data_IF_697184829818
#
_entry.id   IF_697184829818
#
_cell.length_a   1.000
_cell.length_b   1.000
_cell.length_c   1.000
_cell.angle_alpha   90.00
_cell.angle_beta   90.00
_cell.angle_gamma   90.00
#
_symmetry.space_group_name_H-M   'P 1'
#
loop_
_entity.id
_entity.type
_entity.pdbx_description
1 polymer ?
#
# COMPACT_ATOMS: atom_id res chain seq x y z
N UNK A 1 7.53 0.04 51.80
CA UNK A 1 7.97 0.75 50.85
C UNK A 1 7.56 0.59 49.53
N UNK A 2 6.63 1.29 49.01
CA UNK A 2 6.27 1.22 47.48
C UNK A 2 7.90 1.92 46.96
N UNK A 3 8.06 1.66 45.75
CA UNK A 3 8.91 2.37 44.67
C UNK A 3 8.65 3.61 44.90
N UNK A 4 7.32 4.08 44.82
CA UNK A 4 7.31 5.77 45.23
C UNK A 4 7.63 6.18 46.10
N UNK A 5 7.32 5.71 47.61
CA UNK A 5 8.35 6.23 48.78
C UNK A 5 9.65 5.83 49.17
N UNK A 6 10.39 4.42 48.19
CA UNK A 6 11.38 4.91 48.60
C UNK A 6 12.64 5.64 47.32
N UNK A 7 11.47 6.01 46.02
CA UNK A 7 11.90 7.55 45.63
C UNK A 7 11.88 9.09 46.02
N UNK A 8 10.90 9.09 46.67
CA UNK A 8 10.31 10.24 47.57
C UNK A 8 11.88 9.94 49.37
N UNK A 9 12.38 9.03 49.64
CA UNK A 9 13.84 9.21 50.39
C UNK A 9 15.03 9.10 49.81
N UNK A 10 14.88 9.17 48.42
CA UNK A 10 16.39 9.67 47.61
C UNK A 10 17.03 8.10 48.04
N UNK A 11 16.11 6.81 48.25
CA UNK A 11 16.58 5.48 48.06
C UNK A 11 17.43 5.21 46.70
N UNK A 12 18.42 4.75 47.26
CA UNK A 12 18.99 3.86 46.19
C UNK A 12 18.46 2.05 45.43
N UNK A 13 18.33 1.56 44.67
CA UNK A 13 18.07 0.51 44.05
C UNK A 13 18.93 -0.69 44.00
N UNK A 14 19.38 -1.63 45.25
CA UNK A 14 20.34 -2.34 45.03
C UNK A 14 19.82 -3.75 45.06
N UNK A 15 20.33 -4.45 43.79
CA UNK A 15 20.04 -5.69 43.71
C UNK A 15 20.38 -6.01 42.12
N UNK A 16 20.27 -7.60 41.87
CA UNK A 16 20.17 -7.36 40.38
C UNK A 16 19.00 -7.74 39.82
N UNK A 17 17.99 -7.05 40.62
CA UNK A 17 16.87 -7.47 39.71
C UNK A 17 16.30 -5.62 39.70
N UNK A 18 16.94 -4.64 39.99
CA UNK A 18 16.82 -3.19 39.97
C UNK A 18 18.11 -2.54 38.97
N UNK A 19 16.95 -2.04 38.06
CA UNK A 19 17.60 -1.38 36.72
C UNK A 19 18.04 0.13 37.82
N UNK A 20 18.35 0.58 36.66
CA UNK A 20 18.98 2.11 36.47
C UNK A 20 17.70 3.13 37.00
N UNK A 21 16.46 2.70 36.45
CA UNK A 21 15.21 3.50 36.48
C UNK A 21 14.15 2.99 37.06
N UNK A 22 14.73 1.57 37.80
CA UNK A 22 13.72 1.43 39.42
C UNK A 22 13.80 0.05 38.90
N UNK A 23 13.01 -1.38 39.78
CA UNK A 23 12.72 -2.23 39.74
C UNK A 23 12.07 -3.11 38.81
N UNK A 24 12.70 -4.03 37.81
CA UNK A 24 12.07 -5.17 36.49
C UNK A 24 10.83 -5.16 37.45
N UNK A 25 9.74 -4.50 36.37
CA UNK A 25 8.31 -5.28 36.42
C UNK A 25 8.19 -7.10 36.15
N UNK A 26 7.38 -7.31 37.19
CA UNK A 26 7.82 -8.93 36.16
C UNK A 26 6.35 -8.47 35.10
N UNK A 27 6.36 -9.67 34.03
CA UNK A 27 5.48 -9.96 33.63
C UNK A 27 5.07 -8.96 32.20
N UNK A 28 5.41 -7.95 32.30
CA UNK A 28 5.76 -6.48 31.30
C UNK A 28 5.45 -7.00 29.70
N UNK A 29 6.22 -7.88 29.21
CA UNK A 29 7.08 -8.42 28.33
C UNK A 29 6.33 -9.42 27.42
N UNK A 30 5.67 -10.47 29.13
CA UNK A 30 4.66 -11.44 28.63
C UNK A 30 3.02 -10.55 28.15
N UNK A 31 3.05 -10.20 29.05
CA UNK A 31 1.42 -9.39 28.81
C UNK A 31 1.68 -8.52 27.45
N UNK A 32 2.34 -7.66 26.94
CA UNK A 32 2.96 -6.93 25.83
C UNK A 32 2.91 -8.05 24.54
N UNK A 33 3.30 -9.41 24.82
CA UNK A 33 3.17 -10.37 23.63
C UNK A 33 2.11 -10.66 23.72
N UNK A 34 0.98 -10.75 24.20
CA UNK A 34 0.10 -11.52 24.37
C UNK A 34 -1.12 -10.10 24.13
N UNK A 35 -0.95 -8.84 24.00
CA UNK A 35 -1.38 -7.67 23.61
C UNK A 35 -1.18 -7.47 22.02
N UNK A 36 0.29 -7.77 21.20
CA UNK A 36 0.46 -7.78 20.15
C UNK A 36 -0.14 -8.71 18.84
N UNK A 37 0.12 -9.89 19.79
CA UNK A 37 -0.35 -10.96 18.80
C UNK A 37 -1.79 -11.36 18.92
N UNK A 38 -2.66 -10.86 20.07
CA UNK A 38 -4.55 -11.00 20.01
C UNK A 38 -4.54 -9.58 19.34
N UNK A 39 -4.08 -8.63 19.07
CA UNK A 39 -4.52 -7.43 18.89
C UNK A 39 -4.63 -7.97 16.90
N UNK A 40 -3.26 -8.32 16.38
CA UNK A 40 -3.22 -8.78 15.30
C UNK A 40 -4.00 -10.15 14.77
N UNK A 41 -4.93 -11.25 15.42
CA UNK A 41 -5.40 -12.21 14.91
C UNK A 41 -6.98 -11.68 14.93
N UNK A 42 -7.42 -10.79 16.29
CA UNK A 42 -8.78 -10.11 16.34
C UNK A 42 -8.77 -9.42 15.30
N UNK A 43 -7.95 -8.19 14.76
CA UNK A 43 -7.94 -7.71 13.41
C UNK A 43 -8.63 -8.67 12.20
N UNK A 44 -7.82 -9.49 12.28
CA UNK A 44 -7.88 -10.41 10.64
C UNK A 44 -9.15 -11.31 11.44
N UNK A 45 -9.81 -11.75 11.93
CA UNK A 45 -10.79 -12.59 12.66
C UNK A 45 -11.64 -11.53 11.97
N UNK A 46 -12.19 -10.16 12.66
CA UNK A 46 -13.41 -9.44 12.70
C UNK A 46 -13.16 -8.56 10.89
N UNK A 47 -11.98 -8.89 10.50
CA UNK A 47 -12.27 -8.17 8.88
C UNK A 47 -12.17 -9.56 7.72
N UNK A 48 -12.10 -10.92 8.08
CA UNK A 48 -12.50 -12.20 7.42
C UNK A 48 -13.68 -12.36 7.96
N UNK A 49 -14.55 -11.99 9.27
CA UNK A 49 -15.94 -11.89 9.44
C UNK A 49 -16.59 -10.93 8.01
N UNK A 50 -16.09 -10.24 7.06
CA UNK A 50 -16.93 -9.67 5.97
C UNK A 50 -17.07 -10.93 5.36
N UNK A 51 -16.53 -12.70 5.35
CA UNK A 51 -16.97 -13.21 4.38
C UNK A 51 -17.50 -14.67 4.87
N UNK A 52 -17.69 -14.72 6.29
CA UNK A 52 -18.55 -15.19 6.66
C UNK A 52 -20.02 -15.12 6.55
N UNK A 53 -20.47 -15.89 6.63
CA UNK A 53 -21.89 -16.79 6.12
C UNK A 53 -22.85 -16.43 7.78
N UNK A 54 -22.13 -15.98 8.70
CA UNK A 54 -22.82 -15.57 9.94
C UNK A 54 -23.59 -13.75 9.97
N UNK A 55 -24.35 -13.93 10.38
CA UNK A 55 -25.18 -12.24 10.17
C UNK A 55 -25.65 -11.69 8.69
N UNK A 56 -26.62 -10.90 8.86
CA UNK A 56 -27.28 -10.08 7.59
C UNK A 56 -25.74 -9.46 7.01
N UNK A 57 -25.84 -8.95 5.71
CA UNK A 57 -24.75 -8.36 4.90
C UNK A 57 -24.54 -7.18 5.50
N UNK A 58 -25.60 -6.17 6.08
CA UNK A 58 -25.16 -4.85 6.76
C UNK A 58 -24.54 -4.63 7.96
N UNK A 59 -25.03 -5.73 8.38
CA UNK A 59 -24.26 -5.42 9.93
C UNK A 59 -22.47 -6.18 9.80
N UNK A 60 -22.72 -7.03 8.93
CA UNK A 60 -21.67 -8.01 8.63
C UNK A 60 -20.41 -6.68 8.15
N UNK A 61 -20.81 -5.94 7.05
CA UNK A 61 -19.75 -4.73 6.54
C UNK A 61 -19.45 -4.04 7.36
N UNK A 62 -20.57 -3.66 8.42
CA UNK A 62 -20.06 -2.44 9.74
C UNK A 62 -19.09 -3.17 10.28
N UNK A 63 -19.44 -4.18 10.67
CA UNK A 63 -18.14 -4.83 11.71
C UNK A 63 -17.07 -4.95 11.26
N UNK A 64 -16.73 -5.17 9.96
CA UNK A 64 -15.68 -5.19 9.16
C UNK A 64 -14.61 -3.91 8.67
N UNK A 65 -15.40 -2.82 8.70
CA UNK A 65 -15.09 -1.89 8.24
C UNK A 65 -14.63 -0.79 9.66
N UNK A 66 -15.26 -0.99 10.62
CA UNK A 66 -15.08 -0.89 11.90
C UNK A 66 -13.43 -1.68 12.85
N UNK A 67 -13.56 -3.00 11.79
CA UNK A 67 -12.90 -3.86 12.91
C UNK A 67 -11.45 -3.44 13.42
N UNK A 68 -10.87 -2.42 13.40
CA UNK A 68 -9.33 -2.22 13.79
C UNK A 68 -9.46 -1.53 14.68
N UNK A 69 -10.66 -0.28 14.29
CA UNK A 69 -11.05 0.45 15.96
C UNK A 69 -11.99 -0.44 16.90
N UNK A 70 -12.63 -1.05 16.39
CA UNK A 70 -13.13 -2.02 17.75
C UNK A 70 -12.11 -3.17 18.55
N UNK A 71 -11.36 -3.64 17.67
CA UNK A 71 -10.05 -4.45 18.08
C UNK A 71 -8.96 -3.49 19.10
N UNK A 72 -9.01 -1.85 18.90
CA UNK A 72 -8.04 -1.44 19.45
C UNK A 72 -8.77 -0.97 21.19
N UNK A 73 -9.96 -0.44 21.13
CA UNK A 73 -11.32 -0.28 22.27
C UNK A 73 -11.27 -1.53 22.80
N UNK A 74 -11.22 -2.78 22.36
CA UNK A 74 -11.10 -4.32 23.23
C UNK A 74 -10.29 -4.38 23.51
N UNK A 75 -8.80 -4.24 23.24
CA UNK A 75 -7.58 -3.95 23.76
C UNK A 75 -7.46 -3.16 24.86
N UNK A 76 -8.13 -2.18 24.75
CA UNK A 76 -7.43 -0.87 25.92
C UNK A 76 -7.96 -1.38 27.10
N UNK A 77 -9.08 -1.75 26.46
CA UNK A 77 -10.12 -2.33 27.56
C UNK A 77 -9.69 -3.23 28.75
N UNK A 78 -9.08 -4.38 27.89
CA UNK A 78 -8.61 -5.43 28.37
C UNK A 78 -7.25 -5.35 29.24
N UNK A 79 -6.68 -4.31 28.70
CA UNK A 79 -5.24 -3.90 29.14
C UNK A 79 -5.32 -3.36 30.69
N UNK A 80 -6.83 -1.95 30.26
CA UNK A 80 -7.14 -1.24 31.85
C UNK A 80 -7.68 -2.33 33.14
N UNK A 81 -8.36 -3.49 32.59
CA UNK A 81 -8.95 -4.37 33.42
C UNK A 81 -7.80 -5.04 34.08
N UNK A 82 -6.83 -5.68 33.22
CA UNK A 82 -5.39 -6.57 33.97
C UNK A 82 -4.54 -5.87 34.67
N UNK A 83 -4.33 -4.39 34.13
CA UNK A 83 -4.06 -3.64 35.48
C UNK A 83 -2.52 -3.60 35.38
N UNK A 84 -2.07 -4.18 34.58
CA UNK A 84 -0.54 -4.46 34.40
C UNK A 84 0.17 -3.19 33.76
N UNK A 85 1.34 -2.62 34.16
CA UNK A 85 2.04 -1.41 33.58
C UNK A 85 2.75 -1.68 32.42
N UNK A 86 1.62 -1.38 31.42
CA UNK A 86 2.03 -1.89 29.79
C UNK A 86 2.89 -0.05 29.27
N UNK A 87 3.64 -0.17 28.52
CA UNK A 87 4.04 1.03 27.56
C UNK A 87 2.93 1.22 27.19
N UNK A 88 2.14 3.21 27.45
CA UNK A 88 1.67 3.47 26.84
C UNK A 88 1.92 4.37 25.88
N UNK A 89 1.29 5.32 24.88
CA UNK A 89 1.66 6.07 24.01
C UNK A 89 1.84 7.19 24.83
N UNK A 90 2.99 7.89 25.01
CA UNK A 90 3.06 9.40 25.60
C UNK A 90 2.94 10.69 24.56
N UNK A 91 2.22 11.41 24.99
CA UNK A 91 1.71 12.56 24.13
C UNK A 91 1.88 13.74 25.12
N UNK A 92 2.93 14.87 24.32
CA UNK A 92 3.17 15.91 25.38
C UNK A 92 1.90 17.00 25.35
N UNK A 93 1.33 17.21 26.60
CA UNK A 93 0.41 18.31 26.98
C UNK A 93 0.45 19.79 26.57
N UNK A 94 1.49 19.93 25.87
CA UNK A 94 2.09 21.51 25.44
C UNK A 94 3.03 21.19 24.42
N UNK A 95 2.30 22.07 23.33
CA UNK A 95 3.09 22.50 22.56
C UNK A 95 4.44 23.13 22.84
N UNK A 96 5.68 22.85 22.31
CA UNK A 96 7.15 23.27 23.00
C UNK A 96 7.94 23.23 21.57
N UNK A 97 8.92 23.89 21.35
CA UNK A 97 10.26 24.07 21.04
C UNK A 97 10.91 22.36 21.16
N UNK A 98 11.34 21.94 20.26
CA UNK A 98 12.43 21.33 20.00
C UNK A 98 13.46 21.37 20.90
N UNK A 99 13.81 22.45 21.20
CA UNK A 99 14.96 23.25 21.88
C UNK A 99 14.05 25.11 22.97
N UNK A 100 14.63 24.69 23.92
CA UNK A 100 14.10 25.73 24.90
C UNK A 100 14.15 27.02 24.36
N UNK A 101 15.72 26.87 23.34
CA UNK A 101 16.52 28.56 23.40
C UNK A 101 15.73 28.59 22.03
N UNK A 102 14.91 28.18 21.43
CA UNK A 102 14.58 28.59 19.90
C UNK A 102 13.45 29.18 19.75
N UNK A 103 13.01 30.46 19.11
CA UNK A 103 11.81 30.88 18.62
C UNK A 103 11.02 30.05 17.78
N UNK A 104 9.94 29.85 17.22
CA UNK A 104 9.27 29.30 16.22
C UNK A 104 9.60 29.04 15.08
N UNK A 105 10.57 30.54 14.65
CA UNK A 105 11.01 31.08 13.23
C UNK A 105 12.64 30.81 13.36
N UNK A 106 13.21 30.80 12.03
CA UNK A 106 14.58 30.20 12.43
C UNK A 106 15.02 31.50 11.40
N UNK A 107 15.98 32.03 12.06
CA UNK A 107 17.15 33.26 11.31
C UNK A 107 17.40 32.62 10.56
N UNK A 108 17.54 32.43 8.74
CA UNK A 108 18.52 31.46 7.68
C UNK A 108 19.95 32.18 8.24
N UNK A 109 19.69 33.35 8.55
CA UNK A 109 21.49 33.84 9.15
C UNK A 109 21.76 33.71 10.53
N UNK A 110 21.81 32.46 11.18
CA UNK A 110 22.10 31.91 12.42
C UNK A 110 23.84 32.46 12.42
N UNK A 111 24.63 32.05 13.86
CA UNK A 111 25.89 32.66 14.15
C UNK A 111 27.03 31.73 12.78
N UNK A 112 25.99 30.87 11.80
CA UNK A 112 26.90 30.30 11.37
C UNK A 112 27.83 31.10 10.26
N UNK A 113 28.67 30.51 9.66
CA UNK A 113 29.57 31.45 8.79
C UNK A 113 29.57 31.04 7.49
N UNK A 114 29.47 32.14 6.40
CA UNK A 114 28.46 32.70 5.15
C UNK A 114 28.56 31.08 4.28
N UNK A 115 30.31 30.30 4.39
CA UNK A 115 30.15 29.53 3.81
C UNK A 115 29.45 27.61 3.70
N UNK A 116 28.87 27.77 4.74
CA UNK A 116 27.93 26.82 4.88
C UNK A 116 26.78 26.59 4.26
N UNK A 117 26.22 28.10 3.65
CA UNK A 117 25.38 28.04 3.02
C UNK A 117 25.31 27.53 1.35
N UNK A 118 26.77 27.43 0.86
CA UNK A 118 26.98 26.78 -0.03
C UNK A 118 27.57 25.26 -0.33
N UNK A 119 28.10 25.06 0.91
CA UNK A 119 28.14 23.83 1.14
C UNK A 119 26.77 23.17 1.62
N UNK A 120 26.18 23.60 2.41
CA UNK A 120 24.41 22.89 2.24
C UNK A 120 23.52 22.80 0.50
N UNK A 121 24.08 23.20 0.29
CA UNK A 121 23.50 23.51 -1.77
C UNK A 121 23.72 21.59 -1.86
N UNK A 122 24.58 20.82 -1.78
CA UNK A 122 25.11 19.38 -1.68
C UNK A 122 23.89 18.47 -1.14
N UNK A 123 24.20 18.47 0.05
CA UNK A 123 22.88 17.88 0.91
C UNK A 123 21.85 18.14 0.39
N UNK A 124 20.79 19.12 -0.22
CA UNK A 124 20.06 20.33 -0.26
C UNK A 124 19.47 19.44 -1.61
N UNK A 125 20.43 19.23 -2.32
CA UNK A 125 20.48 18.73 -3.72
C UNK A 125 19.90 17.29 -3.66
N UNK A 126 20.78 16.64 -3.05
CA UNK A 126 20.51 14.80 -2.80
C UNK A 126 18.91 14.98 -2.13
N UNK A 127 18.65 15.86 -1.14
CA UNK A 127 16.93 15.74 -0.13
C UNK A 127 15.99 15.67 -1.31
N UNK A 128 16.48 17.02 -2.46
CA UNK A 128 15.84 17.66 -3.43
C UNK A 128 14.99 15.89 -4.36
N UNK A 129 16.05 15.21 -4.57
CA UNK A 129 16.16 14.17 -5.20
C UNK A 129 15.39 12.80 -4.48
N UNK A 130 15.70 12.58 -3.35
CA UNK A 130 14.90 11.66 -2.22
C UNK A 130 13.09 11.88 -2.28
N UNK A 131 13.30 13.64 -2.25
CA UNK A 131 11.38 13.78 -1.65
C UNK A 131 11.12 13.45 -3.30
N UNK A 132 11.83 14.24 -4.17
CA UNK A 132 11.17 14.03 -5.48
C UNK A 132 10.55 12.80 -6.13
N UNK A 133 11.56 11.28 -5.90
CA UNK A 133 11.22 10.00 -6.23
C UNK A 133 10.31 9.47 -5.69
N UNK A 134 10.76 9.94 -3.50
CA UNK A 134 9.44 8.96 -3.32
C UNK A 134 8.37 9.69 -3.18
N UNK A 135 8.06 10.96 -3.36
CA UNK A 135 7.01 11.41 -4.11
C UNK A 135 6.16 10.73 -5.11
N UNK A 136 6.75 10.42 -6.62
CA UNK A 136 6.39 10.45 -7.54
C UNK A 136 6.15 8.76 -7.47
N UNK A 137 6.80 7.71 -7.20
CA UNK A 137 6.78 6.44 -6.37
C UNK A 137 5.61 6.05 -5.97
N UNK A 138 5.19 6.97 -4.94
CA UNK A 138 3.89 6.94 -3.94
C UNK A 138 2.41 7.43 -4.86
N UNK A 139 2.93 8.44 -5.69
CA UNK A 139 1.43 8.76 -6.36
C UNK A 139 1.76 8.24 -7.48
N UNK A 140 2.45 7.38 -8.42
CA UNK A 140 1.92 5.95 -8.89
C UNK A 140 1.22 4.72 -8.69
N UNK A 141 2.05 4.42 -7.54
CA UNK A 141 1.33 3.66 -6.71
C UNK A 141 -0.37 3.64 -6.29
N UNK A 142 -0.96 4.69 -5.98
CA UNK A 142 -1.71 5.37 -5.34
C UNK A 142 -2.61 5.41 -6.32
N UNK A 143 -2.00 5.87 -7.83
CA UNK A 143 -2.88 5.97 -9.38
C UNK A 143 -3.41 5.27 -10.11
N UNK A 144 -2.60 4.23 -9.63
CA UNK A 144 -2.43 2.60 -10.12
C UNK A 144 -4.25 2.53 -10.87
N UNK A 145 -4.30 2.12 -11.98
CA UNK A 145 -5.52 1.58 -13.13
C UNK A 145 -6.29 0.97 -12.43
N UNK A 146 -6.06 -0.19 -11.72
CA UNK A 146 -6.64 -0.95 -11.32
C UNK A 146 -7.35 -0.45 -9.62
N UNK A 147 -7.53 0.62 -8.99
CA UNK A 147 -8.03 1.18 -8.27
C UNK A 147 -9.25 2.15 -8.46
N UNK A 148 -9.40 1.95 -10.16
CA UNK A 148 -10.45 2.56 -11.29
C UNK A 148 -10.97 3.91 -10.55
N UNK A 149 -10.12 4.68 -10.30
CA UNK A 149 -9.97 6.25 -10.00
C UNK A 149 -10.68 6.73 -11.16
N UNK A 150 -11.49 7.85 -10.93
CA UNK A 150 -12.51 8.48 -11.64
C UNK A 150 -11.88 9.82 -12.26
N UNK A 151 -11.03 10.66 -11.40
CA UNK A 151 -10.60 11.87 -11.22
C UNK A 151 -9.16 11.60 -12.23
N UNK A 152 -8.92 12.69 -12.95
CA UNK A 152 -7.57 12.69 -13.56
C UNK A 152 -6.37 13.05 -12.47
N UNK A 153 -5.30 12.68 -13.07
CA UNK A 153 -3.76 13.12 -11.95
C UNK A 153 -3.54 14.17 -11.96
N UNK A 154 -2.85 14.49 -10.70
CA UNK A 154 -2.44 15.48 -10.62
C UNK A 154 -0.98 15.82 -10.22
N UNK A 155 -0.15 15.27 -10.53
CA UNK A 155 1.53 14.63 -10.18
C UNK A 155 2.29 16.01 -10.19
N UNK A 156 1.71 17.16 -10.73
CA UNK A 156 2.82 17.90 -11.15
C UNK A 156 2.00 19.50 -9.85
N UNK A 157 1.13 19.41 -9.49
CA UNK A 157 0.06 19.73 -8.78
C UNK A 157 0.54 19.19 -7.02
N UNK A 158 0.08 18.20 -7.41
CA UNK A 158 1.10 17.41 -5.62
C UNK A 158 2.58 17.54 -5.26
N UNK A 159 3.38 17.46 -6.51
CA UNK A 159 5.05 17.90 -6.03
C UNK A 159 4.90 19.87 -5.82
N UNK A 160 4.55 20.33 -6.53
CA UNK A 160 3.91 21.72 -5.81
C UNK A 160 3.85 22.25 -4.38
N UNK A 161 2.62 21.32 -3.92
CA UNK A 161 2.39 21.41 -2.75
C UNK A 161 3.42 20.87 -1.52
N UNK A 162 3.60 19.99 -2.01
CA UNK A 162 5.11 18.81 -0.85
C UNK A 162 6.28 20.28 -0.97
N UNK A 163 6.90 21.15 -2.24
CA UNK A 163 7.53 21.65 -2.36
C UNK A 163 7.50 22.98 -1.40
N UNK A 164 5.75 23.49 -1.36
CA UNK A 164 5.84 24.51 -0.57
C UNK A 164 5.55 24.81 1.07
N UNK A 165 5.25 23.25 1.43
CA UNK A 165 5.36 22.28 2.26
C UNK A 165 6.44 22.33 2.88
N UNK A 166 7.21 22.02 2.36
CA UNK A 166 8.87 21.71 2.89
C UNK A 166 9.84 23.13 2.96
N UNK A 167 9.27 24.22 1.98
CA UNK A 167 9.31 25.43 2.34
C UNK A 167 9.38 25.94 3.69
N UNK A 168 8.16 25.79 3.86
CA UNK A 168 7.36 26.09 5.05
C UNK A 168 7.68 25.34 6.63
N UNK A 169 7.79 24.43 6.48
CA UNK A 169 9.09 23.39 7.40
C UNK A 169 10.11 23.97 7.64
N UNK A 170 10.71 23.99 6.79
CA UNK A 170 12.46 24.57 6.61
C UNK A 170 12.71 25.45 7.40
N UNK A 171 10.99 26.90 7.01
CA UNK A 171 11.64 28.00 8.34
C UNK A 171 11.04 28.25 9.19
N UNK A 172 10.42 27.08 9.78
CA UNK A 172 9.67 26.92 11.30
C UNK A 172 10.63 26.26 12.08
N UNK A 173 11.84 25.40 11.04
CA UNK A 173 12.55 24.29 12.18
C UNK A 173 11.63 23.18 12.56
N UNK A 174 10.25 22.64 11.29
CA UNK A 174 9.59 21.22 11.39
C UNK A 174 10.33 20.10 10.57
N UNK A 175 10.43 19.04 11.22
CA UNK A 175 10.55 17.80 10.34
C UNK A 175 9.92 18.17 8.98
N UNK A 176 10.80 17.42 7.90
CA UNK A 176 10.04 17.45 6.45
C UNK A 176 8.56 16.29 6.71
N UNK A 177 7.42 16.70 5.91
CA UNK A 177 6.95 16.01 5.54
C UNK A 177 6.69 15.09 3.89
N UNK A 178 6.75 13.62 4.13
CA UNK A 178 6.91 13.05 2.54
C UNK A 178 5.71 12.48 2.31
N UNK A 179 5.44 11.84 1.55
CA UNK A 179 3.96 11.16 1.38
C UNK A 179 4.08 9.41 1.96
N UNK A 180 3.43 9.14 3.06
CA UNK A 180 3.46 7.95 3.15
C UNK A 180 2.77 6.69 2.50
N UNK A 181 3.56 6.24 1.84
CA UNK A 181 2.68 4.56 1.02
C UNK A 181 1.85 3.91 1.28
N UNK A 182 2.54 3.08 2.51
CA UNK A 182 1.46 2.35 2.83
C UNK A 182 0.40 2.60 3.93
N UNK A 183 0.56 4.08 4.52
CA UNK A 183 -0.72 4.38 4.95
C UNK A 183 -2.14 4.78 4.09
N UNK A 184 -1.47 5.41 3.15
CA UNK A 184 -1.95 6.29 1.67
C UNK A 184 -2.91 4.97 1.21
N UNK A 185 -2.30 3.63 1.13
CA UNK A 185 -2.73 2.56 0.07
C UNK A 185 -4.03 1.93 1.24
N UNK A 186 -3.25 1.82 2.70
CA UNK A 186 -4.27 1.69 3.73
C UNK A 186 -5.85 2.12 4.00
N UNK A 187 -5.49 3.65 3.58
CA UNK A 187 -6.49 4.78 3.03
C UNK A 187 -7.74 4.45 2.35
N UNK A 188 -6.94 4.59 1.21
CA UNK A 188 -7.57 4.04 -0.33
C UNK A 188 -8.47 2.70 -0.61
N UNK A 189 -7.78 1.49 0.60
CA UNK A 189 -8.38 0.44 0.82
C UNK A 189 -9.53 0.56 1.90
N UNK A 190 -9.41 1.42 2.85
CA UNK A 190 -10.54 1.47 3.43
C UNK A 190 -11.86 2.55 2.67
N UNK A 191 -11.61 2.98 1.94
CA UNK A 191 -12.28 3.34 0.94
C UNK A 191 -12.68 2.70 -0.64
N UNK A 192 -12.43 1.68 -0.59
CA UNK A 192 -12.88 0.74 -1.80
C UNK A 192 -14.31 0.20 -1.65
N UNK A 193 -15.05 0.43 -2.82
CA UNK A 193 -16.61 -0.23 -2.73
C UNK A 193 -16.47 -1.20 -3.26
N UNK A 194 -17.12 -2.40 -2.83
CA UNK A 194 -17.39 -3.56 -3.19
C UNK A 194 -19.09 -3.58 -3.47
N UNK A 195 -18.94 -4.69 -4.46
CA UNK A 195 -20.69 -4.72 -4.89
C UNK A 195 -21.37 -5.24 -3.81
N UNK A 196 -22.47 -5.09 -3.44
CA UNK A 196 -23.69 -5.33 -2.60
C UNK A 196 -24.12 -6.66 -3.02
N UNK A 197 -24.24 -6.79 -3.94
CA UNK A 197 -25.00 -8.48 -4.48
C UNK A 197 -23.98 -9.22 -4.87
N UNK A 198 -23.76 -10.32 -4.72
CA UNK A 198 -22.72 -11.56 -5.03
C UNK A 198 -23.90 -12.35 -4.44
N UNK A 199 -24.14 -13.45 -5.44
CA UNK A 199 -24.55 -14.92 -4.90
C UNK A 199 -23.74 -15.42 -4.06
N UNK A 200 -24.47 -15.76 -3.12
CA UNK A 200 -23.90 -16.67 -1.78
C UNK A 200 -22.72 -17.59 -2.44
N UNK A 201 -21.15 -17.00 -2.11
CA UNK A 201 -19.82 -17.45 -3.01
C UNK A 201 -19.61 -17.49 -3.78
N UNK A 202 -20.10 -16.11 -4.52
CA UNK A 202 -19.00 -15.25 -5.27
C UNK A 202 -18.35 -14.33 -4.68
N UNK A 203 -16.65 -14.13 -5.39
CA UNK A 203 -16.49 -12.99 -4.60
C UNK A 203 -17.21 -11.57 -4.80
N UNK A 204 -16.80 -10.67 -4.08
CA UNK A 204 -17.34 -9.50 -4.35
C UNK A 204 -16.98 -8.40 -5.44
N UNK A 205 -17.46 -8.21 -6.76
CA UNK A 205 -16.97 -7.23 -7.57
C UNK A 205 -16.61 -6.43 -7.02
N UNK A 206 -14.95 -5.48 -7.13
CA UNK A 206 -14.56 -4.40 -6.95
C UNK A 206 -15.58 -3.47 -7.84
N UNK A 207 -16.13 -2.42 -7.57
CA UNK A 207 -16.95 -1.57 -7.99
C UNK A 207 -15.91 -0.19 -8.04
N UNK A 208 -14.90 0.57 -7.35
CA UNK A 208 -14.15 1.10 -7.58
C UNK A 208 -14.22 2.07 -6.47
N UNK A 209 -13.21 3.11 -6.16
CA UNK A 209 -13.08 3.80 -5.10
C UNK A 209 -13.56 5.06 -4.59
N UNK A 210 -14.35 5.42 -3.56
CA UNK A 210 -14.46 6.52 -3.52
C UNK A 210 -13.75 7.65 -3.23
N UNK A 211 -13.77 8.52 -4.04
CA UNK A 211 -12.62 9.83 -3.72
C UNK A 211 -13.53 10.80 -2.94
N UNK A 212 -13.23 11.13 -2.06
CA UNK A 212 -13.33 11.74 -0.64
C UNK A 212 -11.68 12.99 0.00
N UNK A 213 -11.73 14.40 -0.49
CA UNK A 213 -11.24 15.14 0.37
C UNK A 213 -11.47 15.05 1.86
N UNK A 214 -12.51 15.10 2.33
CA UNK A 214 -13.15 15.51 4.14
C UNK A 214 -12.61 14.55 5.13
N UNK A 215 -12.07 13.09 4.31
CA UNK A 215 -11.66 11.95 5.46
C UNK A 215 -9.84 12.34 5.61
N UNK A 216 -9.25 12.77 4.57
CA UNK A 216 -7.96 13.24 4.99
C UNK A 216 -7.82 14.43 5.47
N UNK A 217 -8.83 15.41 5.48
CA UNK A 217 -8.51 16.56 5.78
C UNK A 217 -9.13 16.16 7.58
N UNK A 218 -10.23 15.84 7.87
CA UNK A 218 -10.03 14.99 9.21
C UNK A 218 -9.49 14.63 9.64
N UNK A 219 -8.38 13.37 9.20
CA UNK A 219 -7.46 13.06 10.16
C UNK A 219 -6.12 14.25 10.40
N UNK A 220 -5.84 15.08 9.37
CA UNK A 220 -5.07 15.32 10.13
C UNK A 220 -5.74 17.04 11.16
N UNK A 221 -7.00 17.40 10.76
CA UNK A 221 -7.61 18.12 12.09
C UNK A 221 -7.54 17.23 13.24
N UNK A 222 -7.97 16.27 13.53
CA UNK A 222 -7.79 15.24 14.63
C UNK A 222 -6.58 15.19 14.90
N UNK A 223 -5.42 14.99 14.31
CA UNK A 223 -4.03 14.85 14.91
C UNK A 223 -3.85 16.06 15.37
N UNK A 224 -3.92 17.51 14.95
CA UNK A 224 -3.72 18.58 15.35
C UNK A 224 -4.19 18.68 16.51
N UNK A 225 -6.11 18.58 16.64
CA UNK A 225 -6.60 18.21 18.14
C UNK A 225 -6.31 17.02 18.89
N UNK A 226 -5.42 16.12 18.74
CA UNK A 226 -4.92 15.23 19.67
C UNK A 226 -4.06 16.05 21.07
N UNK A 227 -3.58 16.99 20.76
CA UNK A 227 -3.06 17.43 21.98
C UNK A 227 -4.03 17.52 23.06
N UNK A 228 -5.49 18.13 22.77
CA UNK A 228 -6.46 18.45 23.83
C UNK A 228 -7.35 17.25 23.88
N UNK A 229 -6.92 15.80 23.44
CA UNK A 229 -7.73 14.93 23.60
C UNK A 229 -6.77 13.88 24.39
N UNK A 230 -5.41 14.32 24.70
CA UNK A 230 -3.95 13.82 25.39
C UNK A 230 -3.91 12.71 26.68
N UNK A 231 -5.41 12.94 27.59
CA UNK A 231 -5.83 11.98 28.46
C UNK A 231 -6.65 10.98 27.77
N UNK A 232 -6.79 11.08 26.96
CA UNK A 232 -7.80 9.65 26.95
C UNK A 232 -6.61 8.92 25.57
N UNK A 233 -5.84 9.62 24.74
CA UNK A 233 -5.12 8.54 23.85
C UNK A 233 -4.05 8.26 24.90
N UNK A 234 -3.56 8.66 26.01
CA UNK A 234 -2.77 7.70 27.04
C UNK A 234 -3.05 6.84 27.51
N UNK A 235 -4.39 6.52 27.18
CA UNK A 235 -4.82 5.42 27.92
C UNK A 235 -4.42 4.07 26.80
N UNK A 236 -3.91 4.24 25.65
CA UNK A 236 -3.58 3.05 24.21
C UNK A 236 -1.98 2.61 24.52
N UNK A 237 -2.09 1.52 25.23
CA UNK A 237 -0.85 0.84 25.17
C UNK A 237 -0.31 0.48 23.68
N UNK A 238 1.14 1.03 23.68
CA UNK A 238 1.83 0.77 22.27
C UNK A 238 2.15 -0.23 21.68
N UNK A 239 2.19 -1.76 21.90
CA UNK A 239 1.77 -3.32 21.77
C UNK A 239 0.80 -3.40 21.16
N UNK A 240 -0.54 -2.64 20.64
CA UNK A 240 -1.42 -3.29 21.00
C UNK A 240 -1.24 -1.91 18.98
N UNK A 241 -0.88 -0.80 19.31
CA UNK A 241 -0.51 0.04 17.74
C UNK A 241 0.46 -1.16 17.02
N UNK A 242 1.68 -1.29 17.33
CA UNK A 242 2.79 -2.39 16.48
C UNK A 242 1.36 -3.50 16.12
N UNK A 243 0.42 -4.35 16.98
CA UNK A 243 -0.25 -5.65 16.89
C UNK A 243 -0.87 -4.58 15.41
N UNK A 244 -1.57 -3.96 15.41
CA UNK A 244 -2.57 -2.59 14.22
C UNK A 244 -1.38 -2.30 13.13
N UNK A 245 -0.28 -2.20 13.32
CA UNK A 245 0.77 -1.44 12.22
C UNK A 245 1.16 -2.99 11.41
N UNK A 246 1.20 -4.15 12.04
CA UNK A 246 1.93 -5.35 11.40
C UNK A 246 0.45 -5.82 10.65
N UNK A 247 -0.71 -5.73 11.36
CA UNK A 247 -2.00 -6.18 10.42
C UNK A 247 -2.41 -5.55 9.22
N UNK A 248 -1.58 -4.23 9.36
CA UNK A 248 -2.11 -2.97 8.21
C UNK A 248 -0.88 -3.08 7.24
N UNK A 249 0.27 -3.98 7.78
CA UNK A 249 1.62 -3.89 6.48
C UNK A 249 1.08 -5.29 5.84
N UNK A 250 1.04 -6.07 6.60
CA UNK A 250 0.29 -7.77 6.23
C UNK A 250 -0.89 -7.44 5.17
N UNK A 251 -2.09 -6.99 5.56
CA UNK A 251 -3.04 -6.46 4.73
C UNK A 251 -2.53 -5.76 3.66
N UNK A 252 -1.35 -4.77 3.42
CA UNK A 252 -1.09 -4.12 2.20
C UNK A 252 -0.35 -4.62 0.66
N UNK A 253 0.06 -5.67 1.42
CA UNK A 253 0.95 -6.76 0.55
C UNK A 253 -0.18 -7.77 0.24
N UNK A 254 -1.39 -8.09 0.57
CA UNK A 254 -2.43 -8.48 -0.04
C UNK A 254 -2.75 -7.95 -1.39
N UNK A 255 -2.47 -8.62 -3.18
CA UNK A 255 -2.95 -7.76 -4.16
C UNK A 255 -2.05 -7.48 -5.33
N UNK A 256 -0.30 -6.81 -4.42
CA UNK A 256 0.80 -7.15 -4.73
C UNK A 256 1.21 -8.18 -5.36
N UNK A 257 1.33 -8.07 -6.84
CA UNK A 257 1.57 -9.55 -8.19
C UNK A 257 2.81 -10.01 -7.58
N UNK A 258 4.14 -9.34 -7.22
CA UNK A 258 4.98 -10.39 -6.69
C UNK A 258 4.93 -11.16 -5.50
N UNK A 259 4.23 -10.40 -4.20
CA UNK A 259 3.74 -11.66 -3.40
C UNK A 259 2.79 -12.61 -4.00
N UNK A 260 2.18 -12.42 -4.54
CA UNK A 260 1.35 -13.77 -5.06
C UNK A 260 2.04 -14.41 -6.18
N UNK A 261 3.12 -14.28 -6.76
CA UNK A 261 3.80 -15.09 -7.20
C UNK A 261 5.34 -15.77 -6.40
N UNK A 262 5.28 -14.80 -5.29
CA UNK A 262 6.36 -15.63 -4.46
C UNK A 262 5.15 -16.49 -3.28
N UNK A 263 4.06 -16.86 -3.50
CA UNK A 263 2.91 -17.14 -2.52
C UNK A 263 2.98 -18.75 -3.91
N UNK A 264 3.38 -18.20 -4.87
CA UNK A 264 3.49 -19.46 -5.95
C UNK A 264 4.28 -20.43 -5.80
N UNK A 265 5.61 -19.81 -5.26
CA UNK A 265 7.12 -20.55 -5.11
C UNK A 265 6.56 -22.05 -4.14
N UNK A 266 5.72 -21.72 -3.23
CA UNK A 266 5.54 -22.39 -2.23
C UNK A 266 4.05 -23.19 -2.49
N UNK A 267 3.50 -23.16 -3.08
CA UNK A 267 2.20 -24.21 -3.82
C UNK A 267 2.51 -25.05 -4.63
N UNK A 268 1.91 -26.13 -4.47
CA UNK A 268 1.88 -27.51 -5.31
C UNK A 268 1.12 -26.81 -6.51
N UNK A 269 1.73 -27.33 -7.82
CA UNK A 269 0.94 -27.34 -9.12
C UNK A 269 -0.66 -27.99 -9.55
N UNK A 270 -0.40 -28.59 -8.95
CA UNK A 270 -1.77 -29.32 -8.30
C UNK A 270 -3.23 -28.15 -8.00
N UNK A 271 -2.65 -27.30 -7.31
CA UNK A 271 -3.59 -26.67 -6.43
C UNK A 271 -3.31 -24.90 -7.01
N UNK A 272 -3.08 -24.58 -7.99
CA UNK A 272 -2.61 -23.09 -8.30
C UNK A 272 -3.67 -22.94 -9.02
N UNK A 273 -4.33 -21.58 -8.53
CA UNK A 273 -4.90 -20.96 -9.03
C UNK A 273 -5.25 -20.53 -10.35
N UNK A 274 -6.16 -20.42 -10.93
CA UNK A 274 -6.41 -19.57 -12.78
C UNK A 274 -5.70 -18.41 -12.73
N UNK A 275 -4.21 -18.20 -12.33
CA UNK A 275 -3.91 -16.80 -13.08
C UNK A 275 -3.93 -17.23 -15.13
N UNK A 276 -4.21 -15.74 -15.09
CA UNK A 276 -4.17 -15.87 -16.83
C UNK A 276 -2.71 -15.52 -17.01
N UNK A 277 -1.73 -15.41 -16.59
CA UNK A 277 -0.61 -15.35 -17.06
C UNK A 277 0.20 -17.27 -16.87
N UNK A 278 -0.37 -17.71 -16.37
CA UNK A 278 0.09 -18.89 -15.66
C UNK A 278 0.32 -19.86 -17.22
N UNK A 279 -0.99 -19.62 -18.36
CA UNK A 279 -1.57 -20.17 -19.30
C UNK A 279 -0.51 -19.58 -20.20
N UNK A 280 0.19 -18.81 -20.47
CA UNK A 280 0.71 -18.02 -21.62
C UNK A 280 2.52 -17.90 -21.05
N UNK A 281 2.74 -18.39 -20.15
CA UNK A 281 4.25 -18.03 -19.54
C UNK A 281 4.29 -19.79 -18.80
N UNK A 282 5.49 -20.22 -19.10
CA UNK A 282 5.91 -21.60 -18.56
C UNK A 282 6.16 -21.33 -17.14
N UNK A 283 6.41 -22.39 -16.04
CA UNK A 283 6.10 -21.88 -14.00
C UNK A 283 8.17 -21.86 -14.05
N UNK A 284 8.74 -22.45 -14.90
CA UNK A 284 10.39 -22.32 -14.54
C UNK A 284 11.24 -20.71 -14.70
N UNK A 285 10.27 -19.88 -15.72
CA UNK A 285 10.49 -18.27 -16.27
C UNK A 285 9.87 -17.53 -15.32
N UNK A 286 8.39 -17.81 -15.09
CA UNK A 286 7.92 -17.02 -13.21
C UNK A 286 8.74 -17.53 -12.71
N UNK A 287 9.06 -18.62 -12.15
CA UNK A 287 10.44 -18.70 -10.88
C UNK A 287 11.37 -17.94 -10.66
N UNK A 288 12.40 -18.27 -12.17
CA UNK A 288 13.43 -17.11 -12.48
C UNK A 288 13.28 -15.79 -12.30
N UNK A 289 12.06 -15.07 -12.57
CA UNK A 289 11.93 -14.06 -12.93
C UNK A 289 11.66 -13.48 -11.14
N UNK A 290 11.12 -14.30 -10.20
CA UNK A 290 10.73 -14.11 -9.05
C UNK A 290 11.62 -14.00 -8.14
N UNK A 291 12.58 -14.52 -8.42
CA UNK A 291 13.76 -15.14 -8.19
C UNK A 291 14.62 -13.91 -8.38
N UNK A 292 14.53 -13.38 -9.69
CA UNK A 292 15.62 -11.86 -9.46
C UNK A 292 14.87 -11.28 -8.63
N UNK A 293 13.49 -10.81 -8.73
CA UNK A 293 12.74 -9.78 -8.43
C UNK A 293 13.47 -9.77 -6.86
N UNK A 294 13.16 -10.82 -6.09
CA UNK A 294 13.74 -11.07 -4.66
C UNK A 294 15.07 -10.60 -4.21
N UNK A 295 15.66 -11.28 -5.25
CA UNK A 295 17.68 -10.78 -5.13
C UNK A 295 17.55 -9.14 -5.32
N UNK A 296 16.87 -8.76 -6.01
CA UNK A 296 16.95 -7.35 -6.19
C UNK A 296 16.21 -6.77 -4.82
N UNK A 297 15.35 -6.87 -4.32
CA UNK A 297 14.66 -7.10 -2.61
C UNK A 297 15.48 -6.94 -2.20
N UNK A 298 16.04 -7.97 -1.68
CA UNK A 298 16.96 -8.58 -0.84
C UNK A 298 18.60 -7.45 -0.76
N UNK A 299 18.79 -6.93 -1.72
CA UNK A 299 19.86 -6.23 -2.36
C UNK A 299 19.87 -4.60 -1.57
N UNK A 300 18.43 -4.30 -2.13
CA UNK A 300 17.43 -3.03 -1.50
C UNK A 300 17.73 -3.22 -0.03
N UNK A 301 16.91 -4.07 0.43
CA UNK A 301 17.09 -4.39 2.39
C UNK A 301 18.46 -4.29 2.62
N UNK A 302 19.53 -4.73 2.23
CA UNK A 302 20.95 -4.78 2.85
C UNK A 302 21.16 -3.27 2.69
N UNK A 303 21.11 -2.75 1.84
CA UNK A 303 21.70 -1.31 1.56
C UNK A 303 20.84 -0.41 2.49
N UNK A 304 19.54 -0.69 2.84
CA UNK A 304 18.62 0.26 3.04
C UNK A 304 19.14 0.10 4.57
N UNK A 305 19.52 -0.89 5.33
CA UNK A 305 19.95 -1.21 6.85
C UNK A 305 21.93 -0.22 7.21
N UNK A 306 22.66 0.07 5.70
CA UNK A 306 23.48 0.65 6.05
C UNK A 306 23.49 2.05 6.14
N UNK A 307 24.30 2.88 6.60
CA UNK A 307 24.89 4.51 6.25
C UNK A 307 24.59 4.74 5.06
N UNK A 308 24.84 3.96 4.37
CA UNK A 308 24.43 4.69 2.74
C UNK A 308 22.90 4.38 1.97
N UNK A 309 21.67 4.67 3.43
CA UNK A 309 20.76 4.85 3.09
C UNK A 309 19.91 6.25 2.16
N UNK A 310 20.89 7.12 2.26
CA UNK A 310 21.04 8.57 1.55
C UNK A 310 20.98 8.40 0.28
N UNK A 311 21.15 7.32 -0.72
CA UNK A 311 21.89 7.29 -1.94
C UNK A 311 20.59 6.26 -2.17
N UNK A 312 19.70 6.07 -1.75
CA UNK A 312 18.43 5.00 -1.44
C UNK A 312 17.43 5.85 -3.09
N UNK A 313 17.34 6.79 -4.12
CA UNK A 313 16.42 7.25 -5.68
C UNK A 313 17.02 6.77 -6.08
N UNK A 314 18.69 7.05 -6.57
CA UNK A 314 19.64 6.50 -7.18
C UNK A 314 19.71 5.00 -7.74
N UNK A 315 19.67 4.29 -6.43
CA UNK A 315 19.32 2.73 -5.97
C UNK A 315 17.84 2.19 -7.01
N UNK A 316 16.90 3.02 -6.76
CA UNK A 316 15.32 2.34 -7.14
C UNK A 316 15.40 3.02 -8.70
N UNK A 317 16.90 3.81 -9.56
CA UNK A 317 16.76 3.78 -10.97
C UNK A 317 17.70 2.99 -11.65
N UNK A 318 18.77 2.54 -10.31
CA UNK A 318 19.13 0.88 -10.71
C UNK A 318 18.62 0.38 -11.14
N UNK A 319 17.72 -0.26 -10.42
CA UNK A 319 16.29 -1.40 -10.49
C UNK A 319 15.96 -1.25 -11.74
N UNK A 320 15.45 -0.09 -12.51
CA UNK A 320 15.22 0.46 -14.05
C UNK A 320 16.07 -0.21 -14.90
N UNK A 321 17.44 -0.46 -14.50
CA UNK A 321 18.66 -0.67 -15.70
C UNK A 321 18.02 -2.01 -14.91
N UNK A 322 18.23 -2.62 -13.96
CA UNK A 322 18.42 -4.25 -13.87
C UNK A 322 16.78 -4.44 -15.08
N UNK A 323 15.79 -3.99 -14.63
CA UNK A 323 14.42 -4.39 -15.51
C UNK A 323 14.99 -4.15 -17.15
N UNK A 324 15.76 -3.51 -17.19
CA UNK A 324 16.11 -2.72 -19.02
C UNK A 324 16.93 -4.23 -19.38
N UNK A 325 17.98 -4.76 -18.09
CA UNK A 325 18.75 -6.23 -18.47
C UNK A 325 18.28 -7.60 -18.82
N UNK A 326 17.15 -7.46 -18.13
CA UNK A 326 16.10 -9.11 -17.96
C UNK A 326 15.30 -8.90 -19.65
N UNK A 327 15.65 -7.68 -20.18
CA UNK A 327 15.06 -7.70 -21.91
C UNK A 327 15.97 -8.60 -22.62
N UNK A 328 17.32 -8.67 -22.23
CA UNK A 328 17.83 -9.23 -22.93
C UNK A 328 18.01 -10.93 -22.43
N UNK A 329 17.52 -11.55 -21.59
CA UNK A 329 16.84 -13.38 -21.17
C UNK A 329 15.82 -13.55 -21.62
N UNK A 330 14.50 -12.61 -21.82
CA UNK A 330 12.96 -13.08 -21.90
C UNK A 330 12.38 -12.18 -23.12
N UNK A 331 11.53 -12.85 -23.99
CA UNK A 331 10.92 -12.45 -24.91
C UNK A 331 9.80 -11.34 -24.41
N UNK A 332 9.67 -10.36 -25.08
CA UNK A 332 9.08 -8.90 -24.92
C UNK A 332 7.66 -9.84 -24.64
N UNK A 333 6.82 -10.85 -25.19
CA UNK A 333 5.73 -11.14 -24.56
C UNK A 333 5.67 -11.60 -23.73
N UNK A 334 6.13 -12.58 -23.09
CA UNK A 334 6.58 -13.38 -21.63
C UNK A 334 6.91 -12.13 -20.49
N UNK A 335 7.33 -10.56 -20.62
CA UNK A 335 7.59 -9.62 -20.02
C UNK A 335 6.52 -9.17 -20.09
N UNK A 336 5.90 -8.76 -21.15
CA UNK A 336 4.63 -8.33 -20.66
C UNK A 336 3.29 -8.31 -19.87
N UNK A 337 3.38 -9.96 -19.91
CA UNK A 337 2.20 -11.01 -19.40
C UNK A 337 2.92 -10.65 -17.85
N UNK A 338 4.33 -10.95 -17.59
CA UNK A 338 4.94 -10.61 -16.02
C UNK A 338 5.20 -9.48 -15.75
N UNK A 339 4.73 -8.19 -16.61
CA UNK A 339 5.11 -6.69 -15.90
C UNK A 339 4.00 -5.60 -16.53
N UNK A 340 3.44 -6.15 -17.13
CA UNK A 340 2.04 -5.13 -17.59
C UNK A 340 0.73 -6.11 -16.78
N UNK A 341 0.11 -4.54 -15.95
CA UNK A 341 -0.91 -4.84 -15.19
C UNK A 341 -2.03 -4.96 -16.06
N UNK A 342 -2.31 -5.77 -16.80
CA UNK A 342 -3.27 -5.52 -18.36
C UNK A 342 -4.53 -5.07 -17.38
N UNK A 343 -5.11 -3.84 -17.64
CA UNK A 343 -6.26 -3.35 -17.45
C UNK A 343 -7.28 -4.94 -17.67
N UNK A 344 -8.37 -4.97 -16.99
CA UNK A 344 -9.41 -5.83 -16.98
C UNK A 344 -9.94 -5.83 -18.11
N UNK A 345 -10.35 -4.87 -19.10
CA UNK A 345 -11.29 -4.13 -20.10
C UNK A 345 -9.99 -4.91 -21.49
N UNK A 346 -8.66 -4.37 -21.52
CA UNK A 346 -7.82 -4.88 -21.73
C UNK A 346 -7.00 -6.15 -22.14
N UNK A 347 -7.66 -7.31 -20.74
CA UNK A 347 -7.91 -8.20 -20.86
C UNK A 347 -8.44 -9.13 -21.24
N UNK A 348 -10.31 -8.64 -20.77
CA UNK A 348 -11.29 -9.41 -21.78
C UNK A 348 -10.45 -9.23 -23.34
N UNK A 349 -10.64 -8.24 -23.88
CA UNK A 349 -10.68 -7.73 -25.47
C UNK A 349 -9.35 -8.38 -25.88
N UNK A 350 -8.32 -9.00 -24.84
CA UNK A 350 -7.47 -9.65 -25.62
C UNK A 350 -7.88 -11.16 -25.60
N UNK A 351 -8.35 -11.57 -24.42
CA UNK A 351 -9.20 -13.21 -24.72
C UNK A 351 -10.09 -13.46 -25.18
N UNK A 352 -10.70 -12.03 -25.44
CA UNK A 352 -11.67 -12.14 -26.50
C UNK A 352 -11.55 -12.69 -27.92
N UNK A 353 -10.48 -11.53 -28.47
CA UNK A 353 -9.37 -11.41 -29.20
C UNK A 353 -8.91 -12.90 -29.66
N UNK A 354 -8.36 -13.82 -28.59
CA UNK A 354 -7.42 -14.94 -28.84
C UNK A 354 -8.70 -15.59 -28.70
N UNK A 355 -9.88 -16.20 -28.14
CA UNK A 355 -10.74 -17.21 -28.95
C UNK A 355 -11.31 -16.97 -30.28
N UNK A 356 -11.96 -15.39 -30.35
CA UNK A 356 -11.84 -15.60 -32.16
C UNK A 356 -10.50 -16.18 -32.58
N UNK A 357 -9.52 -15.93 -32.27
CA UNK A 357 -8.50 -16.42 -33.32
C UNK A 357 -8.51 -18.15 -33.42
N UNK A 358 -8.67 -18.43 -32.20
CA UNK A 358 -8.87 -19.98 -31.62
C UNK A 358 -10.26 -20.96 -32.86
N UNK A 359 -11.03 -20.23 -32.65
CA UNK A 359 -12.34 -20.40 -33.13
C UNK A 359 -12.09 -20.15 -35.23
N UNK A 360 -11.12 -19.07 -35.06
CA UNK A 360 -10.69 -18.82 -36.82
C UNK A 360 -9.77 -19.96 -37.70
N UNK A 361 -8.59 -20.26 -35.90
CA UNK A 361 -7.99 -21.70 -36.15
C UNK A 361 -8.28 -22.93 -36.50
N UNK A 362 -9.73 -23.20 -35.73
CA UNK A 362 -10.21 -24.33 -35.41
C UNK A 362 -11.32 -24.78 -36.97
N UNK A 363 -11.79 -23.69 -37.08
CA UNK A 363 -12.58 -23.60 -38.57
C UNK A 363 -11.43 -23.42 -39.73
N UNK A 364 -10.48 -23.34 -39.90
CA UNK A 364 -9.29 -23.55 -41.13
C UNK A 364 -8.77 -24.49 -40.76
N UNK A 365 -8.51 -25.59 -39.81
CA UNK A 365 -8.61 -27.21 -39.38
C UNK A 365 -9.75 -27.65 -40.27
N UNK A 366 -11.03 -27.51 -39.54
CA UNK A 366 -12.10 -28.28 -40.43
C UNK A 366 -12.57 -27.88 -41.56
N UNK A 367 -11.88 -27.01 -42.17
CA UNK A 367 -12.17 -26.87 -44.07
C UNK A 367 -11.33 -27.07 -44.22
N UNK A 368 -10.31 -28.24 -44.33
CA UNK A 368 -9.60 -29.29 -44.63
C UNK A 368 -10.01 -30.45 -45.18
N UNK A 369 -10.71 -30.57 -46.74
CA UNK A 369 -11.07 -31.40 -47.23
C UNK A 369 -9.79 -33.16 -47.83
N UNK A 370 -10.04 -34.28 -47.52
CA UNK A 370 -9.14 -34.82 -48.16
C UNK A 370 -9.24 -35.02 -49.74
N UNK A 371 -8.55 -35.69 -50.76
CA UNK A 371 -8.59 -35.75 -52.37
C UNK A 371 -10.03 -35.89 -52.90
N UNK A 372 -10.55 -35.05 -53.77
CA UNK A 372 -10.13 -35.95 -55.27
C UNK A 372 -11.80 -34.84 -56.32
N UNK A 373 -11.08 -34.02 -57.28
CA UNK A 373 -12.05 -34.21 -58.68
C UNK A 373 -13.29 -33.52 -58.90
N UNK A 374 -13.85 -32.51 -58.73
CA UNK A 374 -13.62 -31.74 -60.34
C UNK A 374 -13.86 -30.37 -60.53
N UNK A 375 -13.87 -29.98 -62.07
CA UNK A 375 -13.59 -28.28 -62.25
C UNK A 375 -14.99 -27.67 -62.60
N UNK A 376 -15.18 -26.49 -61.70
CA UNK A 376 -15.82 -25.24 -62.90
C UNK A 376 -15.85 -24.08 -62.21
N UNK A 377 -14.87 -23.07 -62.20
CA UNK A 377 -15.10 -21.84 -62.74
C UNK A 377 -15.33 -20.44 -62.20
N UNK A 378 -14.95 -19.19 -62.24
CA UNK A 378 -15.44 -18.16 -61.34
C UNK A 378 -16.02 -17.17 -61.99
N UNK A 379 -16.90 -16.78 -60.75
CA UNK A 379 -17.62 -15.20 -60.58
C UNK A 379 -17.08 -14.22 -59.66
N UNK A 380 -17.14 -13.10 -60.12
CA UNK A 380 -16.81 -11.92 -59.50
C UNK A 380 -17.48 -11.22 -58.27
N UNK A 381 -17.14 -10.29 -57.23
CA UNK A 381 -17.94 -9.98 -55.76
C UNK A 381 -18.43 -9.57 -55.31
N UNK A 382 -19.73 -10.00 -54.43
CA UNK A 382 -20.78 -8.91 -53.73
C UNK A 382 -20.20 -8.14 -52.62
N UNK A 383 -19.95 -6.84 -52.39
CA UNK A 383 -20.26 -6.19 -51.54
C UNK A 383 -21.38 -5.81 -51.03
N UNK A 384 -21.57 -6.01 -49.71
CA UNK A 384 -22.94 -5.63 -48.88
C UNK A 384 -22.51 -5.66 -47.40
N UNK A 385 -22.09 -4.97 -46.61
CA UNK A 385 -22.43 -3.71 -46.03
C UNK A 385 -23.05 -4.73 -44.22
N UNK A 386 -22.57 -4.51 -43.58
CA UNK A 386 -22.41 -4.44 -42.25
C UNK A 386 -23.80 -4.09 -41.82
N UNK A 387 -24.70 -4.26 -41.62
CA UNK A 387 -26.13 -3.72 -41.14
C UNK A 387 -26.21 -3.58 -39.49
N UNK A 388 -25.73 -2.07 -38.92
CA UNK A 388 -26.27 -1.89 -37.58
C UNK A 388 -27.39 -1.98 -37.10
N UNK A 389 -27.73 -2.51 -36.02
CA UNK A 389 -28.38 -2.12 -35.27
C UNK A 389 -28.22 -1.58 -33.99
N UNK A 390 -28.92 -0.30 -33.76
CA UNK A 390 -28.65 0.55 -33.73
C UNK A 390 -30.22 0.79 -32.36
N UNK A 391 -30.45 0.92 -31.59
CA UNK A 391 -31.23 1.91 -30.58
C UNK A 391 -30.91 1.58 -28.98
N UNK A 392 -31.54 2.45 -28.23
CA UNK A 392 -30.85 3.64 -28.09
C UNK A 392 -30.62 3.84 -25.98
N UNK A 393 -29.60 4.07 -25.54
CA UNK A 393 -29.45 5.18 -24.50
C UNK A 393 -28.16 5.21 -23.96
N UNK A 394 -27.58 6.40 -23.65
CA UNK A 394 -26.20 7.11 -23.79
C UNK A 394 -25.41 7.83 -24.98
N UNK A 395 -26.22 8.41 -25.32
CA UNK A 395 -25.60 9.77 -25.99
C UNK A 395 -26.13 11.07 -25.70
N UNK A 396 -25.24 11.60 -24.62
CA UNK A 396 -26.25 12.66 -23.60
C UNK A 396 -24.83 13.72 -22.95
N UNK A 397 -24.03 14.65 -23.93
CA UNK A 397 -23.53 15.54 -23.57
C UNK A 397 -21.86 15.31 -23.20
N UNK A 398 -21.04 15.17 -23.98
CA UNK A 398 -20.25 15.77 -24.32
C UNK A 398 -19.96 16.51 -25.32
N UNK A 399 -20.03 17.76 -26.31
CA UNK A 399 -19.10 18.58 -26.06
C UNK A 399 -19.53 20.20 -26.64
N UNK A 400 -19.24 20.75 -26.55
CA UNK A 400 -19.45 22.61 -26.85
C UNK A 400 -18.56 23.22 -26.07
N UNK A 401 -17.38 24.41 -25.55
CA UNK A 401 -16.79 24.81 -26.94
C UNK A 401 -15.31 25.76 -26.47
N UNK A 402 -14.73 25.68 -27.45
CA UNK A 402 -13.45 26.36 -27.27
C UNK A 402 -12.21 26.48 -26.13
#
# INVERSE_FOLDING_TARGET
MSVQECLGLNGQFVGTSCGHHGPYTPDVLFWSTILFFSTVFMSAFLKEFKTSTYFPTKVRSMISDFAVFITILTMVILDYVVGVPSQKLQVPSKFQPTRDDRGWFINPIGPNPWWTALVAAIPALLCTILIFMDQQITAVIINRKEHKLLKGCGYHLDLLMVGMMLAVCSLMGLPWFVAATVLSITHVNSLKLESESSAPGEQPRFLGIREQRLTGLMIFLLMGCSVFMTGALQFIPMPVLYGVFLYMGASSLKGIQFFDRLKLFGMPPKHQPDFIYLRHVPLRKVHLFTVTQLTCLVLLWVIKTSPAAIVFPMMVLALVFVRKLLDLGFSKRELSYLDDLMPEWKKKNLDDATKIKEEESEIMIESKPEDSTTVQIPMEPCKTQLQKAHDPRIEGIAFIDE
#
